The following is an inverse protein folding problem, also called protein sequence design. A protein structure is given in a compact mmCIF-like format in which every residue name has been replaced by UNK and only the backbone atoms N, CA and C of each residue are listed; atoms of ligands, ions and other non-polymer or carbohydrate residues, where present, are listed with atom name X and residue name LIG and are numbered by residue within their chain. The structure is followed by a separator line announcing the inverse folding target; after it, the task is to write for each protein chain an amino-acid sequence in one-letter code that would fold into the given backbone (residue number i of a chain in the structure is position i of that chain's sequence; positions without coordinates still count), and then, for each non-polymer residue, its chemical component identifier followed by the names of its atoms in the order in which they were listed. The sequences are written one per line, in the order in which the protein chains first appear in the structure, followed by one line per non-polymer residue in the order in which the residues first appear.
data_IF_066447253636
#
_entry.id   IF_066447253636
#
_cell.length_a   1.000
_cell.length_b   1.000
_cell.length_c   1.000
_cell.angle_alpha   90.00
_cell.angle_beta   90.00
_cell.angle_gamma   90.00
#
_symmetry.space_group_name_H-M   'P 1'
#
loop_
_entity.id
_entity.type
_entity.pdbx_description
1 polymer ?
#
# COMPACT_ATOMS: atom_id res chain seq x y z
N UNK A 1 -13.37 -29.86 18.00
CA UNK A 1 -13.79 -29.14 17.06
C UNK A 1 -12.97 -27.74 17.40
N UNK A 2 -12.66 -26.89 16.34
CA UNK A 2 -11.69 -25.66 16.84
C UNK A 2 -11.77 -24.93 17.70
N UNK A 3 -10.55 -24.39 18.00
CA UNK A 3 -10.62 -23.73 19.34
C UNK A 3 -11.36 -22.04 18.71
N UNK A 4 -11.82 -21.49 19.62
CA UNK A 4 -12.48 -20.09 19.59
C UNK A 4 -11.46 -18.94 19.08
N UNK A 5 -11.94 -18.10 18.25
CA UNK A 5 -11.64 -17.02 17.97
C UNK A 5 -10.44 -17.43 16.93
N UNK A 6 -9.11 -16.72 16.96
CA UNK A 6 -8.77 -16.62 16.36
C UNK A 6 -7.41 -17.73 15.99
N UNK A 7 -7.67 -18.42 17.65
CA UNK A 7 -6.68 -19.53 17.20
C UNK A 7 -7.48 -20.37 16.65
N UNK A 8 -8.65 -20.76 16.18
CA UNK A 8 -9.15 -21.39 15.50
C UNK A 8 -9.16 -21.63 13.97
N UNK A 9 -8.57 -20.55 13.54
CA UNK A 9 -8.39 -20.39 11.63
C UNK A 9 -7.27 -21.11 11.29
N UNK A 10 -7.34 -22.29 10.60
CA UNK A 10 -6.31 -22.71 9.57
C UNK A 10 -6.29 -21.45 8.32
N UNK A 11 -5.08 -22.16 8.18
CA UNK A 11 -4.84 -21.06 6.39
C UNK A 11 -4.46 -22.33 5.54
N UNK A 12 -5.58 -22.27 4.37
CA UNK A 12 -5.05 -23.23 3.35
C UNK A 12 -4.98 -22.71 1.84
N UNK A 13 -4.20 -23.11 1.22
CA UNK A 13 -3.77 -22.90 -0.33
C UNK A 13 -5.50 -23.94 -0.82
N UNK A 14 -6.02 -23.69 -1.69
CA UNK A 14 -7.43 -23.84 -2.51
C UNK A 14 -6.68 -23.80 -3.64
N UNK A 15 -6.70 -24.65 -4.75
CA UNK A 15 -5.82 -24.54 -6.26
C UNK A 15 -6.98 -24.35 -6.76
N UNK A 16 -7.51 -23.18 -8.01
CA UNK A 16 -8.48 -22.91 -8.66
C UNK A 16 -8.97 -24.32 -9.47
N UNK A 17 -8.26 -25.22 -10.02
CA UNK A 17 -8.40 -26.46 -10.97
C UNK A 17 -7.56 -27.18 -10.15
N UNK A 18 -8.38 -28.71 -9.92
CA UNK A 18 -7.95 -29.83 -9.87
C UNK A 18 -8.38 -31.33 -10.54
N UNK A 19 -7.75 -32.16 -11.27
CA UNK A 19 -7.94 -33.02 -12.65
C UNK A 19 -8.42 -31.98 -13.60
N UNK A 20 -8.28 -30.71 -13.90
CA UNK A 20 -8.80 -29.52 -14.81
C UNK A 20 -10.03 -29.18 -14.67
N UNK A 21 -10.49 -29.77 -14.12
CA UNK A 21 -12.16 -28.98 -13.41
C UNK A 21 -11.94 -28.06 -12.45
N UNK A 22 -13.03 -27.29 -12.35
CA UNK A 22 -12.64 -26.18 -10.97
C UNK A 22 -13.45 -26.90 -10.03
N UNK A 23 -12.43 -26.38 -8.83
CA UNK A 23 -12.41 -26.79 -7.66
C UNK A 23 -13.65 -26.57 -6.67
N UNK A 24 -14.45 -26.93 -6.50
CA UNK A 24 -15.63 -26.79 -5.68
C UNK A 24 -15.79 -25.18 -5.61
N UNK A 25 -15.97 -24.23 -6.11
CA UNK A 25 -16.16 -23.25 -5.84
C UNK A 25 -17.03 -22.70 -6.69
N UNK A 26 -18.11 -21.23 -6.42
CA UNK A 26 -18.88 -20.64 -7.51
C UNK A 26 -18.60 -19.17 -7.29
N UNK A 27 -18.46 -18.45 -8.38
CA UNK A 27 -18.06 -17.19 -8.39
C UNK A 27 -19.67 -16.76 -8.44
N UNK A 28 -20.24 -15.97 -7.37
CA UNK A 28 -21.56 -15.39 -7.38
C UNK A 28 -21.23 -14.12 -7.83
N UNK A 29 -20.36 -12.95 -8.09
CA UNK A 29 -20.11 -11.67 -8.76
C UNK A 29 -19.25 -10.87 -8.56
N UNK A 30 -18.79 -10.20 -9.71
CA UNK A 30 -17.43 -9.18 -9.42
C UNK A 30 -18.34 -7.69 -8.74
N UNK A 31 -17.36 -7.68 -8.00
CA UNK A 31 -17.56 -6.63 -7.09
C UNK A 31 -17.40 -5.16 -7.85
N UNK A 32 -18.26 -4.47 -8.25
CA UNK A 32 -17.90 -2.83 -8.98
C UNK A 32 -17.69 -2.09 -8.02
N UNK A 33 -16.05 -1.72 -8.18
CA UNK A 33 -15.54 -1.23 -7.12
C UNK A 33 -15.32 0.34 -7.55
N UNK A 34 -14.71 1.44 -6.10
CA UNK A 34 -14.71 3.00 -7.25
C UNK A 34 -13.08 2.55 -7.79
N UNK A 35 -12.17 1.97 -7.45
CA UNK A 35 -10.72 2.30 -8.56
C UNK A 35 -10.92 0.44 -8.20
N UNK A 36 -9.03 0.40 -9.16
CA UNK A 36 -8.49 -1.31 -9.09
C UNK A 36 -9.67 -1.26 -10.01
N UNK A 37 -10.37 -1.67 -10.82
CA UNK A 37 -11.22 -2.17 -11.77
C UNK A 37 -11.17 -2.98 -12.54
N UNK A 38 -9.57 -2.80 -12.91
CA UNK A 38 -8.60 -3.62 -13.94
C UNK A 38 -8.05 -4.90 -13.23
N UNK A 39 -8.20 -4.71 -11.69
CA UNK A 39 -8.01 -6.03 -10.73
C UNK A 39 -9.81 -6.73 -10.62
N UNK A 40 -10.01 -7.63 -11.01
CA UNK A 40 -11.47 -7.84 -10.40
C UNK A 40 -11.24 -8.77 -9.21
N UNK A 41 -12.27 -8.64 -8.75
CA UNK A 41 -12.71 -8.87 -7.23
C UNK A 41 -13.64 -9.57 -7.09
N UNK A 42 -13.79 -11.13 -7.01
CA UNK A 42 -14.94 -12.35 -6.70
C UNK A 42 -15.59 -11.89 -5.69
N UNK A 43 -16.75 -12.11 -5.38
CA UNK A 43 -17.38 -13.05 -4.55
C UNK A 43 -17.69 -14.58 -4.50
N UNK A 44 -16.75 -15.72 -3.91
CA UNK A 44 -16.60 -16.80 -4.20
C UNK A 44 -17.17 -17.17 -3.03
N UNK A 45 -17.93 -18.31 -3.07
CA UNK A 45 -18.66 -19.92 -2.06
C UNK A 45 -18.31 -20.80 -2.16
N UNK A 46 -17.13 -21.22 -1.39
CA UNK A 46 -16.94 -22.87 -1.02
C UNK A 46 -17.64 -24.04 -1.41
N UNK A 47 -18.03 -24.59 -2.25
CA UNK A 47 -18.69 -26.31 -1.92
C UNK A 47 -18.06 -27.46 -2.08
N UNK A 48 -17.91 -27.98 -1.22
CA UNK A 48 -16.55 -29.20 -1.32
C UNK A 48 -15.26 -28.77 -1.83
N UNK A 49 -14.99 -27.69 -2.01
CA UNK A 49 -13.22 -27.48 -2.32
C UNK A 49 -12.72 -27.92 -1.70
N UNK A 50 -11.26 -28.39 -2.85
CA UNK A 50 -10.15 -29.40 -1.87
C UNK A 50 -9.32 -28.27 -1.75
N UNK A 51 -8.45 -28.08 -0.52
CA UNK A 51 -7.81 -27.40 0.03
C UNK A 51 -6.49 -28.30 0.71
N UNK A 52 -5.31 -27.76 0.58
CA UNK A 52 -4.24 -28.47 1.36
C UNK A 52 -4.01 -27.27 2.87
N UNK A 53 -3.26 -27.95 4.00
CA UNK A 53 -3.38 -27.19 4.84
C UNK A 53 -1.97 -26.69 5.12
N UNK A 54 -1.75 -25.04 5.00
CA UNK A 54 -0.67 -24.78 5.21
C UNK A 54 -0.42 -24.22 6.66
N UNK A 55 0.77 -25.17 7.56
CA UNK A 55 1.36 -25.19 8.36
C UNK A 55 0.35 -25.91 9.45
N UNK A 56 0.64 -25.38 10.86
CA UNK A 56 -0.17 -25.81 11.94
C UNK A 56 -2.15 -24.99 11.97
N UNK A 57 -2.89 -26.19 12.33
CA UNK A 57 -4.14 -25.16 12.09
C UNK A 57 -4.19 -23.91 12.48
N UNK A 58 -3.60 -23.93 14.17
CA UNK A 58 -4.03 -23.00 15.18
C UNK A 58 -2.72 -21.88 14.43
N UNK A 59 -2.06 -22.18 13.55
CA UNK A 59 -1.20 -20.65 13.18
C UNK A 59 -1.85 -19.92 12.01
N UNK A 60 -2.75 -20.33 12.16
CA UNK A 60 -3.23 -19.76 10.22
C UNK A 60 -3.40 -17.98 10.30
N UNK A 61 -4.18 -17.41 11.20
CA UNK A 61 -4.22 -16.31 11.21
C UNK A 61 -2.60 -15.57 11.51
N UNK A 62 -2.04 -16.22 12.47
CA UNK A 62 -0.39 -15.81 13.06
C UNK A 62 0.52 -15.72 11.25
N UNK A 63 0.04 -16.60 10.43
CA UNK A 63 0.71 -17.00 9.87
C UNK A 63 0.09 -15.75 8.02
N UNK A 64 -0.87 -15.64 8.46
CA UNK A 64 -1.68 -14.57 7.72
C UNK A 64 -1.30 -13.12 7.81
N UNK A 65 -1.61 -13.03 9.04
CA UNK A 65 -1.13 -11.42 9.61
C UNK A 65 0.60 -11.04 9.92
N UNK A 66 1.53 -11.93 9.68
CA UNK A 66 2.78 -12.55 10.23
C UNK A 66 4.19 -11.95 8.44
N UNK A 67 3.16 -12.77 7.68
CA UNK A 67 3.28 -13.17 6.20
C UNK A 67 2.95 -12.15 5.21
N UNK A 68 1.51 -12.68 5.23
CA UNK A 68 0.73 -12.18 4.09
C UNK A 68 0.47 -10.61 4.03
N UNK A 69 0.04 -10.35 4.57
CA UNK A 69 -0.33 -9.09 4.96
C UNK A 69 0.66 -8.16 5.42
N UNK A 70 1.96 -8.62 6.29
CA UNK A 70 3.71 -7.60 5.98
C UNK A 70 3.60 -7.25 4.28
N UNK A 71 3.67 -8.31 3.75
CA UNK A 71 3.76 -8.27 2.68
C UNK A 71 3.24 -7.48 1.76
N UNK A 72 2.09 -7.72 1.63
CA UNK A 72 0.90 -7.10 1.32
C UNK A 72 1.19 -5.22 1.02
N UNK A 73 1.56 -5.10 3.08
CA UNK A 73 1.61 -4.12 2.98
C UNK A 73 2.73 -3.05 2.38
N UNK A 74 3.70 -3.76 2.12
CA UNK A 74 5.36 -3.16 1.56
C UNK A 74 4.72 -3.25 -0.18
N UNK A 75 4.03 -4.21 -0.90
CA UNK A 75 3.57 -3.68 -1.86
C UNK A 75 2.21 -2.36 -2.14
N UNK A 76 1.54 -2.55 -1.04
CA UNK A 76 0.69 -1.56 -1.21
C UNK A 76 1.65 -0.09 -1.17
N UNK A 77 2.40 0.04 -0.48
CA UNK A 77 3.54 1.54 0.05
C UNK A 77 4.47 1.29 -1.41
N UNK A 78 4.83 0.31 -2.28
CA UNK A 78 5.11 0.58 -3.73
C UNK A 78 4.20 1.17 -4.67
N UNK A 79 3.15 0.08 -4.76
CA UNK A 79 2.32 0.68 -5.74
C UNK A 79 1.70 2.25 -5.34
N UNK A 80 1.69 2.95 -4.60
CA UNK A 80 0.91 4.08 -3.79
C UNK A 80 2.75 5.00 -4.48
N UNK A 81 3.81 4.52 -4.64
CA UNK A 81 5.04 5.30 -4.79
C UNK A 81 4.84 5.59 -6.39
N UNK A 82 4.42 4.21 -7.06
CA UNK A 82 4.58 4.22 -8.65
C UNK A 82 3.26 5.53 -8.99
N UNK A 83 2.11 5.42 -8.55
CA UNK A 83 0.86 5.94 -8.33
C UNK A 83 1.08 7.39 -8.81
N UNK A 84 2.03 7.68 -7.64
CA UNK A 84 2.62 9.18 -7.18
C UNK A 84 3.78 9.69 -8.38
N UNK A 85 4.48 8.70 -8.15
CA UNK A 85 5.50 9.06 -9.97
C UNK A 85 4.37 9.73 -10.90
N UNK A 86 3.55 8.81 -11.38
CA UNK A 86 3.37 8.81 -12.60
C UNK A 86 1.79 10.35 -12.47
N UNK A 87 1.63 10.57 -11.21
CA UNK A 87 0.81 12.15 -11.17
C UNK A 87 1.65 12.82 -11.44
N UNK A 88 3.46 12.88 -10.47
CA UNK A 88 4.01 14.04 -10.86
C UNK A 88 4.85 14.28 -12.34
N UNK A 89 5.08 12.83 -13.10
CA UNK A 89 5.35 13.27 -14.47
C UNK A 89 3.81 13.42 -15.27
N UNK A 90 2.59 13.41 -14.92
CA UNK A 90 1.51 13.96 -16.01
C UNK A 90 1.59 15.18 -15.61
N UNK A 91 1.49 15.76 -14.43
CA UNK A 91 1.71 17.31 -13.89
C UNK A 91 2.21 18.51 -14.09
N UNK A 92 3.49 17.46 -14.42
CA UNK A 92 4.99 18.43 -14.49
C UNK A 92 4.91 18.55 -16.35
N UNK A 93 4.48 17.41 -17.15
CA UNK A 93 4.79 17.66 -18.70
C UNK A 93 3.13 18.25 -19.26
N UNK A 94 2.51 18.76 -18.39
CA UNK A 94 1.20 19.14 -18.76
C UNK A 94 1.33 20.70 -18.49
N UNK A 95 1.54 20.94 -17.60
CA UNK A 95 2.22 22.52 -16.94
C UNK A 95 3.54 23.01 -17.55
N UNK A 96 4.34 22.64 -18.43
CA UNK A 96 5.30 23.07 -18.90
C UNK A 96 5.16 23.11 -20.94
N UNK A 97 3.98 22.25 -21.11
CA UNK A 97 3.40 22.85 -22.40
C UNK A 97 2.35 23.34 -22.25
N UNK A 98 1.33 23.60 -21.50
CA UNK A 98 0.44 24.32 -21.21
C UNK A 98 0.45 25.73 -21.06
N UNK A 99 0.16 26.64 -22.01
CA UNK A 99 0.39 28.25 -21.85
C UNK A 99 -0.87 28.80 -21.50
N UNK A 100 -0.79 29.43 -20.06
CA UNK A 100 -2.16 30.49 -19.89
C UNK A 100 -1.56 31.80 -19.78
N UNK A 101 -2.21 32.93 -19.80
CA UNK A 101 -2.05 34.57 -19.00
C UNK A 101 -0.77 35.10 -19.78
N UNK A 102 -0.30 34.51 -21.04
CA UNK A 102 1.14 34.79 -21.81
C UNK A 102 2.20 33.88 -21.23
N UNK A 103 2.20 33.12 -20.53
CA UNK A 103 3.43 32.28 -20.09
C UNK A 103 3.45 30.85 -19.83
N UNK A 104 4.19 29.73 -19.75
CA UNK A 104 3.77 28.66 -19.82
C UNK A 104 3.24 28.16 -17.94
N UNK A 105 2.42 27.66 -17.98
CA UNK A 105 1.95 27.24 -16.91
C UNK A 105 2.51 27.09 -15.71
N UNK A 106 3.89 26.19 -15.85
CA UNK A 106 5.13 25.67 -15.22
C UNK A 106 5.36 26.90 -14.37
N UNK A 107 5.77 28.13 -15.18
CA UNK A 107 6.59 29.60 -14.47
C UNK A 107 5.47 30.40 -13.39
N UNK A 108 4.23 29.68 -12.99
CA UNK A 108 3.78 30.45 -12.37
C UNK A 108 4.17 29.92 -10.50
N UNK A 109 4.74 30.94 -9.58
CA UNK A 109 5.40 30.45 -8.38
C UNK A 109 4.13 29.17 -7.43
N UNK A 110 2.56 29.81 -7.70
CA UNK A 110 1.88 28.25 -7.14
C UNK A 110 2.13 26.94 -7.66
N UNK A 111 1.80 27.23 -8.97
CA UNK A 111 2.54 26.02 -9.86
C UNK A 111 3.62 25.17 -9.48
N UNK A 112 5.14 26.14 -9.49
CA UNK A 112 5.97 25.47 -8.83
C UNK A 112 5.92 24.99 -7.00
N UNK A 113 5.39 25.64 -6.71
CA UNK A 113 4.86 25.40 -5.08
C UNK A 113 3.74 23.55 -5.29
N UNK A 114 3.17 23.55 -6.06
CA UNK A 114 2.15 22.15 -6.18
C UNK A 114 3.44 20.99 -6.72
N UNK A 115 4.50 21.08 -7.53
CA UNK A 115 4.92 20.39 -8.33
C UNK A 115 5.95 20.12 -7.31
N UNK A 116 7.02 21.04 -6.56
CA UNK A 116 7.99 21.13 -5.42
C UNK A 116 6.95 19.85 -4.32
N UNK A 117 6.00 20.52 -4.18
CA UNK A 117 5.16 19.53 -3.00
C UNK A 117 5.02 17.83 -3.33
N UNK A 118 4.51 17.96 -4.69
CA UNK A 118 4.33 16.46 -5.30
C UNK A 118 5.31 15.63 -5.05
N UNK A 119 6.79 16.59 -5.45
CA UNK A 119 8.05 16.13 -5.78
C UNK A 119 8.37 15.63 -4.18
N UNK A 120 8.35 16.35 -3.39
CA UNK A 120 8.96 15.80 -2.16
C UNK A 120 8.19 14.53 -1.89
N UNK A 121 6.87 14.76 -2.24
CA UNK A 121 6.25 13.64 -1.33
C UNK A 121 6.66 12.32 -1.84
N UNK A 122 6.73 12.19 -3.36
CA UNK A 122 6.99 11.33 -4.02
C UNK A 122 8.72 10.78 -3.40
N UNK A 123 9.28 11.31 -3.21
CA UNK A 123 10.41 11.36 -3.36
C UNK A 123 10.66 10.92 -1.34
N UNK A 124 9.87 11.17 -1.05
CA UNK A 124 10.05 10.71 0.48
C UNK A 124 9.63 9.64 0.86
N UNK A 125 8.50 9.36 0.13
CA UNK A 125 8.00 7.79 -0.20
C UNK A 125 8.36 6.82 -0.86
N UNK A 126 9.70 7.19 -1.47
CA UNK A 126 10.46 6.06 -2.33
C UNK A 126 11.60 5.24 -1.35
N UNK A 127 12.13 6.63 -0.92
CA UNK A 127 13.01 7.01 0.36
C UNK A 127 12.78 5.15 1.57
N UNK A 128 11.22 6.35 1.87
CA UNK A 128 10.85 5.26 3.39
C UNK A 128 10.79 4.07 2.91
N UNK A 129 10.06 3.57 1.49
CA UNK A 129 9.42 2.02 1.13
C UNK A 129 11.00 1.23 1.01
N UNK A 130 11.90 2.00 0.20
CA UNK A 130 13.28 1.48 0.12
C UNK A 130 14.18 1.17 0.94
N UNK A 131 13.80 2.41 2.26
CA UNK A 131 14.25 1.93 3.90
C UNK A 131 13.58 0.53 4.39
N UNK A 132 12.34 0.24 3.62
CA UNK A 132 12.00 -0.51 4.88
C UNK A 132 11.92 -2.00 4.28
N UNK A 133 12.37 -1.98 2.52
CA UNK A 133 12.45 -3.20 1.94
C UNK A 133 14.42 -3.19 2.24
N UNK A 134 15.12 -2.73 2.18
CA UNK A 134 16.50 -2.83 3.02
C UNK A 134 16.60 -3.42 4.49
N UNK A 135 15.45 -3.04 5.40
CA UNK A 135 15.15 -3.68 6.75
C UNK A 135 14.71 -5.20 6.59
N UNK A 136 14.46 -5.45 5.30
CA UNK A 136 13.68 -6.84 5.39
C UNK A 136 15.12 -7.71 4.45
N UNK A 137 16.04 -6.85 4.01
CA UNK A 137 16.96 -7.82 3.20
C UNK A 137 18.02 -8.10 4.37
N UNK A 138 18.31 -7.03 5.12
CA UNK A 138 19.36 -7.43 6.28
C UNK A 138 18.60 -8.36 7.11
N UNK A 139 17.47 -8.74 7.27
CA UNK A 139 16.47 -9.43 7.71
C UNK A 139 16.74 -10.89 7.89
N UNK A 140 16.52 -11.33 6.29
CA UNK A 140 16.31 -12.04 5.12
C UNK A 140 18.33 -12.74 5.19
N UNK A 141 19.49 -11.89 5.32
CA UNK A 141 20.91 -12.20 5.75
C UNK A 141 21.12 -12.59 7.15
N UNK A 142 20.17 -12.98 7.75
CA UNK A 142 20.40 -13.19 9.18
C UNK A 142 20.95 -11.40 10.21
N UNK A 143 21.05 -10.29 9.30
CA UNK A 143 21.09 -9.43 10.46
C UNK A 143 20.66 -8.64 11.31
N UNK A 144 21.40 -8.27 12.41
CA UNK A 144 20.40 -6.75 12.97
C UNK A 144 19.16 -7.19 14.04
N UNK A 145 19.05 -8.95 13.90
CA UNK A 145 18.39 -9.73 15.38
C UNK A 145 17.19 -9.16 15.38
N UNK A 146 16.39 -9.44 16.56
CA UNK A 146 15.14 -8.77 17.46
C UNK A 146 14.90 -7.47 17.41
N UNK A 147 15.61 -6.74 17.71
CA UNK A 147 15.63 -5.07 17.40
C UNK A 147 15.29 -4.87 16.16
N UNK A 148 16.22 -5.10 14.90
CA UNK A 148 15.58 -4.60 13.72
C UNK A 148 13.85 -5.40 13.31
N UNK A 149 13.92 -6.43 13.60
CA UNK A 149 12.43 -6.81 13.32
C UNK A 149 11.33 -6.80 14.16
N UNK A 150 11.54 -5.54 14.96
CA UNK A 150 10.82 -5.33 15.90
C UNK A 150 10.31 -3.63 15.09
N UNK A 151 11.73 -3.49 14.69
CA UNK A 151 11.79 -1.64 13.82
C UNK A 151 11.01 -1.90 12.60
N UNK A 152 11.59 -2.92 12.29
CA UNK A 152 10.85 -2.73 10.66
C UNK A 152 9.28 -3.34 10.77
N UNK A 153 8.34 -4.38 12.07
CA UNK A 153 7.18 -4.37 11.78
C UNK A 153 6.50 -2.89 12.05
N UNK A 154 7.07 -1.77 12.79
CA UNK A 154 6.56 -0.78 13.31
C UNK A 154 6.95 0.48 11.95
N UNK A 155 7.21 0.02 11.48
CA UNK A 155 7.86 0.80 10.15
C UNK A 155 7.07 0.42 8.64
N UNK A 156 6.96 -0.40 8.56
CA UNK A 156 6.11 -1.49 7.32
C UNK A 156 4.44 -0.74 7.63
N UNK A 157 3.79 -0.54 8.35
CA UNK A 157 2.51 -0.20 8.98
C UNK A 157 2.20 1.28 8.60
N UNK A 158 3.82 2.46 9.50
CA UNK A 158 3.94 3.58 9.21
C UNK A 158 3.69 3.95 7.60
N UNK A 159 4.52 3.56 7.42
CA UNK A 159 5.36 3.14 5.40
C UNK A 159 4.06 3.38 4.93
N UNK A 160 3.00 2.20 5.17
CA UNK A 160 1.84 1.78 4.49
C UNK A 160 0.95 3.12 4.77
N UNK A 161 0.71 3.38 5.54
CA UNK A 161 -0.08 4.49 6.05
C UNK A 161 0.21 5.92 5.61
N UNK A 162 1.57 6.24 5.84
CA UNK A 162 1.79 7.51 5.12
C UNK A 162 2.04 7.54 3.41
N UNK A 163 2.41 6.39 2.77
CA UNK A 163 2.95 6.64 1.82
C UNK A 163 1.39 6.30 1.06
N UNK A 164 -0.28 6.12 1.26
CA UNK A 164 -1.07 5.72 0.52
C UNK A 164 -1.75 6.73 0.61
N UNK A 165 -1.84 7.60 1.83
CA UNK A 165 -2.30 8.55 2.31
C UNK A 165 -1.52 9.73 0.95
N UNK A 166 -0.62 9.58 0.71
CA UNK A 166 0.53 10.81 0.50
C UNK A 166 -0.26 10.95 -1.40
N UNK A 167 -0.52 9.53 -1.61
CA UNK A 167 -0.66 8.74 -3.09
C UNK A 167 -2.13 9.86 -3.31
N UNK A 168 -2.96 9.64 -2.55
CA UNK A 168 -3.82 10.69 -2.92
C UNK A 168 -4.49 12.20 -2.90
N UNK A 169 -3.11 12.47 -2.11
CA UNK A 169 -3.00 14.45 -1.97
C UNK A 169 -2.24 14.44 -3.30
N UNK A 170 -1.24 13.46 -3.75
CA UNK A 170 -0.44 13.78 -4.74
C UNK A 170 -1.11 13.71 -6.45
N UNK A 171 -2.20 12.51 -6.40
CA UNK A 171 -3.29 12.45 -7.41
C UNK A 171 -4.02 13.58 -7.37
N UNK A 172 -4.70 14.30 -6.32
CA UNK A 172 -5.36 15.44 -6.23
C UNK A 172 -4.43 16.68 -6.77
N UNK A 173 -2.98 16.94 -6.25
CA UNK A 173 -2.76 17.97 -6.70
C UNK A 173 -2.12 17.81 -8.29
N UNK A 174 -1.99 16.33 -8.69
CA UNK A 174 -1.90 16.01 -10.33
C UNK A 174 -3.82 16.65 -10.80
N UNK A 175 -4.19 16.28 -10.63
CA UNK A 175 -5.84 16.68 -10.87
C UNK A 175 -5.77 18.51 -10.91
N UNK A 176 -5.37 18.84 -9.70
CA UNK A 176 -5.60 20.42 -9.89
C UNK A 176 -5.02 21.39 -11.04
N UNK A 177 -3.18 20.83 -11.19
CA UNK A 177 -2.87 21.09 -12.15
C UNK A 177 -2.96 20.97 -13.51
N UNK A 178 -3.96 20.52 -14.18
CA UNK A 178 -4.52 19.95 -14.99
C UNK A 178 -5.90 20.57 -15.40
N UNK A 179 -6.36 21.60 -14.38
CA UNK A 179 -7.48 21.98 -14.03
C UNK A 179 -8.80 21.26 -14.73
N UNK A 180 -9.69 21.75 -15.35
CA UNK A 180 -10.75 20.72 -15.64
C UNK A 180 -10.58 20.01 -16.54
N UNK A 181 -9.67 20.00 -17.16
CA UNK A 181 -9.00 18.96 -18.03
C UNK A 181 -8.65 17.30 -16.99
N UNK A 182 -8.31 17.85 -15.62
CA UNK A 182 -7.72 16.58 -14.61
C UNK A 182 -8.82 15.73 -14.28
N UNK A 183 -9.95 16.28 -14.68
CA UNK A 183 -11.29 15.18 -14.27
C UNK A 183 -11.98 14.82 -15.94
N UNK A 184 -11.41 14.59 -16.51
CA UNK A 184 -11.81 14.54 -17.64
C UNK A 184 -11.14 13.03 -18.27
N UNK A 185 -12.11 11.68 -18.16
CA UNK A 185 -11.26 10.32 -17.84
C UNK A 185 -10.84 10.05 -19.38
N UNK A 186 -11.25 10.44 -20.84
CA UNK A 186 -10.40 10.28 -21.93
C UNK A 186 -9.18 11.25 -22.19
N UNK A 187 -9.56 12.63 -21.25
CA UNK A 187 -8.11 13.24 -21.69
C UNK A 187 -6.64 12.99 -20.67
N UNK A 188 -6.90 12.23 -19.29
CA UNK A 188 -5.54 11.99 -18.70
C UNK A 188 -5.71 10.72 -17.87
N UNK A 189 -4.63 10.17 -17.01
CA UNK A 189 -4.96 9.00 -16.25
C UNK A 189 -5.25 9.33 -15.05
N UNK A 190 -5.14 10.76 -14.39
CA UNK A 190 -5.21 11.56 -13.29
C UNK A 190 -6.53 11.14 -12.82
N UNK A 191 -7.60 11.14 -13.53
CA UNK A 191 -9.41 10.65 -12.44
C UNK A 191 -8.99 9.27 -12.24
N UNK A 192 -8.64 8.19 -13.04
CA UNK A 192 -8.31 6.87 -12.41
C UNK A 192 -7.44 6.45 -10.86
N UNK A 193 -5.88 7.01 -11.60
CA UNK A 193 -5.74 6.78 -10.32
C UNK A 193 -5.61 7.69 -9.02
N UNK A 194 -6.65 8.65 -9.39
CA UNK A 194 -7.14 9.25 -7.95
C UNK A 194 -7.94 8.27 -7.43
N UNK A 195 -9.09 7.51 -7.93
CA UNK A 195 -9.71 6.78 -7.49
C UNK A 195 -8.95 5.37 -7.28
N UNK A 196 -7.91 4.98 -8.24
CA UNK A 196 -7.39 3.66 -7.72
C UNK A 196 -6.42 4.04 -6.26
N UNK A 197 -5.65 5.51 -5.69
CA UNK A 197 -5.03 6.14 -4.67
C UNK A 197 -6.40 5.53 -3.46
N UNK A 198 -7.26 6.12 -3.50
CA UNK A 198 -8.50 5.99 -2.07
C UNK A 198 -8.60 4.59 -2.17
N UNK A 199 -8.80 3.73 -3.18
CA UNK A 199 -8.88 1.78 -2.60
C UNK A 199 -7.51 1.73 -1.99
N UNK A 200 -6.17 1.95 -2.34
CA UNK A 200 -5.06 1.62 -1.70
C UNK A 200 -5.04 2.01 -0.18
N UNK A 201 -5.50 3.37 -0.15
CA UNK A 201 -6.01 3.80 1.54
C UNK A 201 -6.34 2.73 2.39
N UNK A 202 -7.53 2.01 1.61
CA UNK A 202 -8.16 0.99 2.72
C UNK A 202 -7.85 -0.40 2.65
N UNK A 203 -6.86 -0.93 1.67
CA UNK A 203 -6.30 -2.19 1.41
C UNK A 203 -5.23 -2.34 3.19
N UNK A 204 -5.57 -3.64 3.25
CA UNK A 204 -4.29 -4.09 3.85
C UNK A 204 -4.71 -2.93 5.31
N UNK A 205 -5.75 -2.71 5.81
CA UNK A 205 -6.06 -2.51 6.80
C UNK A 205 -6.28 -0.84 7.06
N UNK A 206 -7.50 -0.23 6.96
CA UNK A 206 -7.73 1.25 7.16
C UNK A 206 -6.68 1.78 8.08
N UNK A 207 -6.53 3.57 7.80
CA UNK A 207 -5.60 4.38 8.70
C UNK A 207 -5.56 4.25 10.24
N UNK A 208 -7.39 4.11 10.79
CA UNK A 208 -7.11 3.99 12.09
C UNK A 208 -7.19 2.22 12.59
N UNK A 209 -7.31 1.17 12.02
CA UNK A 209 -6.96 -0.06 12.18
C UNK A 209 -5.03 -0.11 12.38
N UNK A 210 -4.41 0.47 11.03
CA UNK A 210 -2.92 0.97 11.18
C UNK A 210 -2.43 1.46 12.72
N UNK A 211 -3.24 2.68 12.46
CA UNK A 211 -2.80 3.36 13.78
C UNK A 211 -3.09 2.88 15.16
N UNK A 212 -4.11 1.94 15.19
CA UNK A 212 -4.61 1.32 16.48
C UNK A 212 -3.43 0.32 16.87
N UNK A 213 -2.92 -0.56 15.80
CA UNK A 213 -2.31 -1.95 15.57
C UNK A 213 -0.66 -1.03 16.22
N UNK A 214 -0.39 0.07 15.88
CA UNK A 214 1.02 0.57 16.18
C UNK A 214 1.14 1.26 17.43
N UNK A 215 -0.28 1.96 18.00
CA UNK A 215 -0.32 2.11 19.28
C UNK A 215 -0.13 1.08 20.51
N UNK A 216 -0.67 -0.24 19.95
CA UNK A 216 -1.17 -1.61 20.76
C UNK A 216 0.35 -1.97 20.94
N UNK A 217 1.10 -2.00 19.80
CA UNK A 217 2.41 -2.21 20.06
C UNK A 217 3.18 -1.63 20.81
N UNK A 218 3.21 -0.21 20.75
CA UNK A 218 3.70 0.38 21.64
C UNK A 218 3.43 0.19 23.37
N UNK A 219 2.35 0.36 23.61
CA UNK A 219 2.58 0.00 24.60
C UNK A 219 2.07 -1.47 25.42
N UNK A 220 2.15 -2.41 24.45
CA UNK A 220 1.63 -3.87 24.73
C UNK A 220 3.33 -4.45 24.43
N UNK A 221 4.91 -4.08 23.94
CA UNK A 221 5.42 -4.67 23.61
C UNK A 221 6.88 -3.30 23.53
N UNK A 222 6.52 -2.40 23.81
CA UNK A 222 7.36 -1.22 23.93
C UNK A 222 8.31 -0.97 22.74
N UNK A 223 7.78 -1.55 21.47
CA UNK A 223 8.40 -1.45 20.01
C UNK A 223 8.91 -0.05 19.51
N UNK A 224 8.45 1.00 20.39
CA UNK A 224 8.88 2.22 19.58
C UNK A 224 10.32 2.55 20.01
N UNK A 225 11.05 1.77 21.19
CA UNK A 225 12.35 2.05 21.59
C UNK A 225 13.58 1.46 20.43
N UNK A 226 13.12 0.53 19.70
CA UNK A 226 13.84 -0.25 19.02
C UNK A 226 13.82 1.00 17.19
N UNK A 227 12.12 0.76 17.42
CA UNK A 227 11.86 1.70 15.87
C UNK A 227 12.89 3.28 16.20
N UNK A 228 12.96 4.22 17.10
CA UNK A 228 13.30 5.37 17.29
C UNK A 228 15.06 5.45 17.08
N UNK A 229 15.39 4.19 18.09
CA UNK A 229 16.95 3.38 17.62
C UNK A 229 17.46 3.49 16.51
N UNK A 230 16.92 2.67 15.57
CA UNK A 230 16.98 2.66 13.79
C UNK A 230 16.78 4.00 13.05
N UNK A 231 15.84 5.02 13.59
CA UNK A 231 15.64 5.94 13.16
C UNK A 231 17.16 6.90 13.45
N UNK A 232 17.16 6.92 14.82
CA UNK A 232 18.55 7.74 15.13
C UNK A 232 19.59 7.14 14.46
N UNK A 233 19.92 5.97 14.56
CA UNK A 233 21.28 5.65 13.83
C UNK A 233 21.52 5.58 12.03
N UNK A 234 20.72 5.86 11.61
CA UNK A 234 20.22 6.72 9.70
C UNK A 234 20.36 7.74 10.08
N UNK A 235 19.72 8.72 10.95
CA UNK A 235 20.36 9.98 10.71
C UNK A 235 21.45 10.42 11.38
N UNK A 236 21.94 9.65 11.75
CA UNK A 236 23.91 9.58 12.73
C UNK A 236 25.00 9.21 11.29
N UNK A 237 24.41 8.44 10.25
CA UNK A 237 24.83 7.87 9.36
C UNK A 237 25.17 8.86 7.83
#
# INVERSE_FOLDING_TARGET
GAAAGTGGLGLFLVPRFVDGEVNGFALRRLKDKLGTRSMPTGEIEFDGALGELIGPPEAGFKNLVGIVLDTSRVHNALAACGLMRRCLGEGHAFTRSRRAFGRAVADYPAVQEILARMKLATTAALASTFRVLAMSDRLARGEGGPELAAARRIAVMINKYWTARAATDVARDGIELLGGNGTIEDFSVLPRLYRDAIVIESWEGTHNTLCAQVLRDFAARGLHRPWLAELHREVEA
#
